data_IF_454432400374
#
_entry.id   IF_454432400374
#
_cell.length_a   1.000
_cell.length_b   1.000
_cell.length_c   1.000
_cell.angle_alpha   90.00
_cell.angle_beta   90.00
_cell.angle_gamma   90.00
#
_symmetry.space_group_name_H-M   'P 1'
#
loop_
_entity.id
_entity.type
_entity.pdbx_description
1 polymer ?
#
# COMPACT_ATOMS: atom_id res chain seq x y z
N UNK A 1 18.43 13.47 -18.46
CA UNK A 1 18.32 13.05 -17.37
C UNK A 1 16.71 12.37 -17.25
N UNK A 2 15.80 11.93 -17.96
CA UNK A 2 14.35 11.25 -17.12
C UNK A 2 14.80 10.09 -15.84
N UNK A 3 14.64 10.57 -14.62
CA UNK A 3 14.63 9.70 -13.63
C UNK A 3 13.10 8.74 -13.64
N UNK A 4 12.93 8.02 -14.13
CA UNK A 4 11.55 7.42 -13.95
C UNK A 4 11.92 6.53 -12.39
N UNK A 5 10.89 7.32 -11.21
CA UNK A 5 11.35 6.04 -9.95
C UNK A 5 9.85 5.57 -10.20
N UNK A 6 9.98 4.24 -10.72
CA UNK A 6 9.27 3.26 -10.19
C UNK A 6 9.48 2.40 -9.03
N UNK A 7 9.38 2.71 -7.79
CA UNK A 7 9.34 2.32 -6.50
C UNK A 7 8.18 2.22 -6.07
N UNK A 8 7.40 0.92 -6.09
CA UNK A 8 6.09 1.19 -5.04
C UNK A 8 6.17 0.12 -4.21
N UNK A 9 5.94 0.52 -2.53
CA UNK A 9 5.97 -0.71 -2.02
C UNK A 9 4.88 -1.92 -1.86
N UNK A 10 5.24 -2.89 -1.89
CA UNK A 10 4.09 -4.04 -2.37
C UNK A 10 3.37 -4.95 -1.19
N UNK A 11 2.22 -4.90 -1.20
CA UNK A 11 1.28 -5.45 -0.26
C UNK A 11 0.55 -6.12 -0.48
N UNK A 12 1.11 -7.74 -0.11
CA UNK A 12 0.30 -8.82 -0.86
C UNK A 12 -0.81 -9.08 0.17
N UNK A 13 -2.20 -9.08 -0.70
CA UNK A 13 -3.40 -9.89 0.13
C UNK A 13 -3.96 -10.76 -0.42
N UNK A 14 -3.98 -11.52 0.92
CA UNK A 14 -4.46 -13.17 -0.03
C UNK A 14 -6.09 -13.24 0.55
N UNK A 15 -6.70 -13.35 -0.16
CA UNK A 15 -8.42 -13.82 -0.10
C UNK A 15 -8.66 -15.15 -0.86
N UNK A 16 -9.62 -15.75 -0.04
CA UNK A 16 -10.44 -16.64 -0.61
C UNK A 16 -11.14 -16.05 -2.05
N UNK A 17 -10.60 -16.83 -3.28
CA UNK A 17 -11.76 -16.85 -4.40
C UNK A 17 -11.37 -17.88 -5.70
N UNK A 18 -12.61 -18.71 -5.83
CA UNK A 18 -12.56 -19.83 -6.60
C UNK A 18 -12.76 -18.82 -8.04
N UNK A 19 -11.18 -19.52 -8.48
CA UNK A 19 -11.42 -20.46 -10.03
C UNK A 19 -9.55 -20.96 -9.75
N UNK A 20 -9.32 -22.29 -10.81
CA UNK A 20 -8.51 -22.20 -11.63
C UNK A 20 -7.41 -23.55 -10.80
N UNK A 21 -7.03 -23.38 -9.52
CA UNK A 21 -6.07 -23.64 -8.66
C UNK A 21 -6.62 -24.43 -7.70
N UNK A 22 -5.99 -25.87 -7.67
CA UNK A 22 -6.54 -27.24 -6.59
C UNK A 22 -7.11 -26.75 -5.38
N UNK A 23 -6.42 -25.41 -5.12
CA UNK A 23 -6.94 -24.93 -3.66
C UNK A 23 -7.62 -23.43 -3.99
N UNK A 24 -8.49 -23.40 -2.68
CA UNK A 24 -9.42 -22.04 -3.11
C UNK A 24 -8.86 -20.98 -2.77
N UNK A 25 -8.18 -20.66 -3.41
CA UNK A 25 -7.02 -19.22 -3.03
C UNK A 25 -6.42 -18.30 -3.66
N UNK A 26 -7.24 -17.00 -3.61
CA UNK A 26 -6.70 -16.40 -3.83
C UNK A 26 -5.78 -14.84 -3.71
N UNK A 27 -4.98 -14.70 -4.61
CA UNK A 27 -3.38 -13.62 -4.40
C UNK A 27 -3.46 -12.65 -5.13
N UNK A 28 -4.05 -11.41 -3.86
CA UNK A 28 -3.90 -9.76 -4.71
C UNK A 28 -2.73 -8.81 -4.25
N UNK A 29 -2.25 -8.37 -5.08
CA UNK A 29 -0.92 -7.41 -4.72
C UNK A 29 -1.32 -5.74 -5.10
N UNK A 30 -1.75 -5.12 -3.71
CA UNK A 30 -1.53 -4.23 -3.63
C UNK A 30 -0.63 -3.18 -3.75
N UNK A 31 -0.71 -1.87 -4.49
CA UNK A 31 0.20 -1.23 -4.66
C UNK A 31 -0.16 0.11 -3.31
N UNK A 32 0.67 0.01 -2.20
CA UNK A 32 0.58 1.65 -1.80
C UNK A 32 1.89 1.72 -0.56
N UNK A 33 2.35 2.97 -0.67
CA UNK A 33 3.88 3.20 -0.55
C UNK A 33 3.31 3.48 0.76
N UNK A 34 2.69 4.33 1.78
CA UNK A 34 2.18 4.20 3.30
C UNK A 34 0.93 3.01 3.44
N UNK A 35 0.81 3.15 4.98
CA UNK A 35 -0.39 2.41 5.05
C UNK A 35 -1.36 3.62 4.95
N UNK A 36 -1.11 4.85 5.91
CA UNK A 36 -1.92 5.71 6.08
C UNK A 36 -2.07 6.58 4.71
N UNK A 37 -3.35 7.48 4.88
CA UNK A 37 -3.38 8.89 4.07
C UNK A 37 -2.06 9.76 3.99
N UNK A 38 -1.78 9.83 2.78
CA UNK A 38 -1.42 11.22 2.52
C UNK A 38 -1.87 12.31 1.93
N UNK A 39 -2.29 13.63 2.52
CA UNK A 39 -3.25 14.39 2.14
C UNK A 39 -2.26 16.04 1.54
N UNK A 40 -2.43 16.89 0.28
CA UNK A 40 -2.30 17.67 0.11
C UNK A 40 -3.18 18.81 0.89
N UNK A 41 -2.50 19.78 1.68
CA UNK A 41 -3.10 20.98 2.47
C UNK A 41 -2.04 21.99 2.09
N UNK A 42 -2.60 23.30 3.00
CA UNK A 42 -1.66 24.27 2.66
C UNK A 42 -0.68 24.30 2.73
N UNK A 43 -0.25 23.75 4.01
CA UNK A 43 1.25 23.88 4.59
C UNK A 43 1.88 22.75 3.96
N UNK A 44 1.70 21.77 2.86
CA UNK A 44 2.22 20.42 2.10
C UNK A 44 1.84 19.55 2.20
N UNK A 45 2.36 18.08 1.65
CA UNK A 45 1.98 17.11 2.18
C UNK A 45 1.86 16.02 3.53
N UNK A 46 0.60 16.19 3.81
CA UNK A 46 0.74 15.77 5.44
C UNK A 46 -0.09 13.97 5.75
N UNK A 47 0.95 13.52 6.11
CA UNK A 47 0.84 11.72 6.87
C UNK A 47 -0.34 11.72 7.69
N UNK A 48 -1.68 11.43 7.84
CA UNK A 48 -2.63 11.30 8.12
C UNK A 48 -2.49 10.00 9.19
N UNK A 49 -2.46 10.16 10.08
CA UNK A 49 -1.76 8.19 10.89
C UNK A 49 -3.25 7.88 11.38
N UNK A 50 -4.35 8.86 11.45
CA UNK A 50 -5.74 8.41 12.33
C UNK A 50 -6.80 7.91 10.71
N UNK A 51 -5.84 8.07 9.53
CA UNK A 51 -6.52 7.80 8.26
C UNK A 51 -5.93 6.91 7.28
N UNK A 52 -7.29 5.74 7.03
CA UNK A 52 -6.77 4.62 6.28
C UNK A 52 -7.49 4.43 5.05
N UNK A 53 -7.90 5.24 4.38
CA UNK A 53 -8.95 5.59 3.44
C UNK A 53 -9.24 4.26 2.48
N UNK A 54 -7.90 3.89 1.94
CA UNK A 54 -7.96 2.61 1.39
C UNK A 54 -8.50 1.58 2.26
N UNK A 55 -8.45 1.39 3.05
CA UNK A 55 -8.65 0.00 4.31
C UNK A 55 -10.13 -0.52 3.70
N UNK A 56 -10.89 -0.26 3.10
CA UNK A 56 -11.88 -0.88 2.79
C UNK A 56 -11.83 -2.51 2.12
N UNK A 57 -10.62 -2.03 1.34
CA UNK A 57 -10.60 -3.43 0.47
C UNK A 57 -9.93 -4.92 1.34
N UNK A 58 -9.42 -4.30 2.29
CA UNK A 58 -8.61 -4.65 3.23
C UNK A 58 -10.17 -5.83 4.38
N UNK A 59 -11.01 -5.41 4.38
CA UNK A 59 -11.98 -6.25 5.12
C UNK A 59 -12.42 -7.12 5.37
N UNK A 60 -12.28 -7.80 4.00
CA UNK A 60 -12.89 -9.19 3.43
C UNK A 60 -11.48 -9.98 3.08
N UNK A 61 -10.14 -9.61 3.46
CA UNK A 61 -9.12 -10.15 3.14
C UNK A 61 -8.74 -10.93 4.80
N UNK A 62 -8.50 -12.23 4.44
CA UNK A 62 -8.17 -13.41 5.76
C UNK A 62 -6.84 -13.11 6.05
N UNK A 63 -6.31 -12.98 4.97
CA UNK A 63 -4.29 -12.65 5.42
C UNK A 63 -4.44 -11.61 4.84
N UNK A 64 -3.31 -10.67 5.54
CA UNK A 64 -2.88 -9.21 4.99
C UNK A 64 -0.71 -9.21 5.59
N UNK A 65 -0.73 -9.15 4.24
CA UNK A 65 1.13 -8.63 4.59
C UNK A 65 1.02 -7.52 4.26
N UNK A 66 1.96 -6.74 4.90
CA UNK A 66 2.58 -4.99 4.75
C UNK A 66 3.60 -5.47 5.26
N UNK A 67 4.85 -4.91 3.81
CA UNK A 67 5.97 -4.08 3.90
C UNK A 67 6.20 -3.24 3.16
N UNK A 68 5.93 -2.07 4.65
CA UNK A 68 6.77 -0.96 4.48
C UNK A 68 7.71 0.16 4.95
N UNK A 69 9.11 -0.89 5.14
CA UNK A 69 10.39 -0.73 5.74
C UNK A 69 11.01 0.33 4.61
N UNK A 70 11.48 0.05 3.87
CA UNK A 70 12.39 1.15 2.12
C UNK A 70 11.45 2.77 2.93
N UNK A 71 10.81 3.36 2.84
CA UNK A 71 10.34 3.97 3.50
C UNK A 71 10.31 5.18 4.46
N UNK A 72 9.74 4.72 5.77
CA UNK A 72 10.83 5.42 6.87
C UNK A 72 11.61 6.02 6.90
N UNK A 73 12.67 5.63 6.80
CA UNK A 73 13.95 6.55 6.86
C UNK A 73 13.62 8.22 5.44
N UNK A 74 13.12 7.77 5.07
CA UNK A 74 13.16 8.75 3.53
C UNK A 74 12.34 9.73 4.13
N UNK A 75 12.98 11.17 4.29
CA UNK A 75 12.33 12.69 4.53
C UNK A 75 12.07 13.80 3.68
N UNK A 76 11.71 14.81 3.47
CA UNK A 76 11.41 15.94 2.40
C UNK A 76 11.35 15.10 1.07
N UNK A 77 12.11 15.88 -0.10
CA UNK A 77 11.67 15.59 -1.72
C UNK A 77 11.84 13.91 -1.83
N UNK A 78 12.68 13.62 -1.00
CA UNK A 78 13.03 12.19 -1.10
C UNK A 78 11.89 11.48 -0.84
N UNK A 79 10.61 11.57 -0.36
CA UNK A 79 9.53 11.41 0.01
C UNK A 79 8.46 11.05 -0.65
N UNK A 80 8.75 10.97 -2.02
CA UNK A 80 7.63 11.28 -3.72
C UNK A 80 6.51 10.61 -3.59
#
# INVERSE_FOLDING_TARGET
MVATSSNHSKILVIHEANHECDYDLSVMLFHSQYLVDIENEQNGRILKLDSLKNGEIWKNIDVLVFNTWLWWYRAGLKQS
#
